data_IF_017169166993
#
_entry.id   IF_017169166993
#
_cell.length_a   1.000
_cell.length_b   1.000
_cell.length_c   1.000
_cell.angle_alpha   90.00
_cell.angle_beta   90.00
_cell.angle_gamma   90.00
#
_symmetry.space_group_name_H-M   'P 1'
#
loop_
_entity.id
_entity.type
_entity.pdbx_description
1 polymer ?
#
# COMPACT_ATOMS: atom_id res chain seq x y z
N UNK A 1 -38.97 32.78 -3.92
CA UNK A 1 -38.45 32.11 -3.15
C UNK A 1 -36.59 32.15 -3.63
N UNK A 2 -36.05 32.58 -2.29
CA UNK A 2 -34.81 32.57 -2.49
C UNK A 2 -33.89 31.36 -2.41
N UNK A 3 -33.00 31.07 -2.93
CA UNK A 3 -32.14 29.59 -2.62
C UNK A 3 -31.58 30.53 -1.08
N UNK A 4 -31.23 29.18 -0.20
CA UNK A 4 -30.35 29.82 1.22
C UNK A 4 -28.89 29.96 0.41
N UNK A 5 -27.66 30.45 0.97
CA UNK A 5 -26.31 30.07 0.55
C UNK A 5 -25.73 28.95 1.39
N UNK A 6 -24.88 28.18 0.21
CA UNK A 6 -24.37 27.35 0.89
C UNK A 6 -23.67 27.83 2.04
N UNK A 7 -23.86 26.98 2.68
CA UNK A 7 -23.03 27.69 4.12
C UNK A 7 -22.14 26.40 4.17
N UNK A 8 -20.82 26.81 4.42
CA UNK A 8 -19.16 26.59 4.76
C UNK A 8 -19.14 24.96 4.88
N UNK A 9 -20.28 24.91 5.95
CA UNK A 9 -20.34 23.58 6.27
C UNK A 9 -20.03 22.65 5.57
N UNK A 10 -20.34 22.46 4.44
CA UNK A 10 -20.79 21.51 3.44
C UNK A 10 -18.74 21.72 2.30
N UNK A 11 -18.60 21.85 3.40
CA UNK A 11 -16.69 21.80 2.74
C UNK A 11 -15.86 20.80 3.99
N UNK A 12 -16.23 19.88 4.44
CA UNK A 12 -15.30 18.63 4.53
C UNK A 12 -15.23 17.25 3.86
N UNK A 13 -14.53 17.87 3.20
CA UNK A 13 -14.86 16.46 1.58
C UNK A 13 -14.09 16.72 0.68
N UNK A 14 -12.11 16.76 1.76
CA UNK A 14 -11.14 16.30 1.20
C UNK A 14 -9.83 16.49 2.31
N UNK A 15 -10.28 15.04 3.10
CA UNK A 15 -9.36 14.73 4.15
C UNK A 15 -8.23 14.16 3.05
N UNK A 16 -7.01 14.84 3.22
CA UNK A 16 -5.84 14.00 2.61
C UNK A 16 -5.19 13.52 3.67
N UNK A 17 -5.13 11.39 3.51
CA UNK A 17 -4.30 10.85 4.31
C UNK A 17 -3.58 10.19 4.12
N UNK A 18 -2.31 10.30 4.52
CA UNK A 18 -0.82 9.74 3.91
C UNK A 18 -0.29 8.98 4.96
N UNK A 19 -0.38 7.39 3.99
CA UNK A 19 0.42 6.62 4.49
C UNK A 19 1.77 6.00 4.08
N UNK A 20 2.70 6.66 4.87
CA UNK A 20 4.25 5.98 4.66
C UNK A 20 4.73 5.14 5.27
N UNK A 21 5.57 4.50 4.07
CA UNK A 21 5.78 2.95 4.74
C UNK A 21 7.17 2.75 3.76
N UNK A 22 8.51 2.09 4.18
CA UNK A 22 9.49 1.95 3.42
C UNK A 22 9.46 0.31 3.03
N UNK A 23 10.48 -0.18 2.24
CA UNK A 23 10.38 -1.22 1.75
C UNK A 23 10.20 -2.98 2.52
N UNK A 24 11.16 -2.48 4.02
CA UNK A 24 11.21 -3.50 4.97
C UNK A 24 9.68 -3.59 5.58
N UNK A 25 9.20 -2.55 5.69
CA UNK A 25 8.05 -1.91 6.24
C UNK A 25 7.04 -2.69 5.97
N UNK A 26 5.76 -3.62 6.84
CA UNK A 26 4.89 -4.20 6.42
C UNK A 26 3.73 -2.83 6.66
N UNK A 27 2.76 -2.71 5.09
CA UNK A 27 1.88 -1.90 5.14
C UNK A 27 0.55 -1.91 6.17
N UNK A 28 0.41 -0.77 6.45
CA UNK A 28 -0.84 -0.43 7.74
C UNK A 28 -1.69 -1.08 7.28
N UNK A 29 -2.40 -1.14 8.30
CA UNK A 29 -4.10 -1.48 8.02
C UNK A 29 -4.71 -0.19 7.86
N UNK A 30 -5.96 0.25 7.20
CA UNK A 30 -6.10 1.85 7.75
C UNK A 30 -7.68 1.75 7.11
N UNK A 31 -8.72 2.73 7.74
CA UNK A 31 -9.96 2.74 7.43
C UNK A 31 -10.27 3.44 6.20
N UNK A 32 -10.68 3.52 5.18
CA UNK A 32 -10.96 3.34 4.15
C UNK A 32 -12.56 4.84 3.84
N UNK A 33 -12.24 5.88 3.99
CA UNK A 33 -13.65 6.51 3.90
C UNK A 33 -14.60 6.35 2.79
N UNK A 34 -15.32 6.30 3.17
CA UNK A 34 -16.66 5.71 2.20
C UNK A 34 -17.66 7.14 2.88
N UNK A 35 -19.23 7.14 2.54
CA UNK A 35 -19.46 8.56 2.36
C UNK A 35 -19.84 8.75 3.86
N UNK A 36 -20.08 9.74 4.59
CA UNK A 36 -20.25 10.28 5.93
C UNK A 36 -20.83 9.27 6.88
N UNK A 37 -21.94 8.57 6.01
CA UNK A 37 -22.86 7.89 7.03
C UNK A 37 -22.69 6.28 6.83
N UNK A 38 -21.72 6.22 6.02
CA UNK A 38 -20.90 4.52 5.67
C UNK A 38 -20.24 4.26 7.29
N UNK A 39 -20.53 2.67 6.97
CA UNK A 39 -18.88 2.26 8.01
C UNK A 39 -17.86 2.43 7.29
N UNK A 40 -16.57 2.64 7.92
CA UNK A 40 -15.51 2.89 7.47
C UNK A 40 -14.69 1.20 7.59
N UNK A 41 -15.09 0.43 6.08
CA UNK A 41 -14.28 -0.69 6.85
C UNK A 41 -12.69 -0.33 6.94
N UNK A 42 -11.84 -1.60 7.84
CA UNK A 42 -10.62 -1.52 7.90
C UNK A 42 -10.36 -2.25 6.36
N UNK A 43 -9.13 -1.63 5.88
CA UNK A 43 -8.06 -2.35 4.63
C UNK A 43 -7.06 -2.54 5.22
N UNK A 44 -6.87 -3.82 5.00
CA UNK A 44 -5.70 -4.80 5.00
C UNK A 44 -4.80 -4.43 3.17
N UNK A 45 -3.97 -3.55 2.82
CA UNK A 45 -3.60 -3.08 1.58
C UNK A 45 -2.58 -4.27 1.59
N UNK A 46 -1.89 -4.73 2.82
CA UNK A 46 -0.83 -5.93 2.72
C UNK A 46 -1.47 -7.09 1.97
N UNK A 47 -2.56 -7.43 2.41
CA UNK A 47 -2.71 -8.69 2.20
C UNK A 47 -3.67 -8.75 0.37
N UNK A 48 -4.14 -7.24 0.39
CA UNK A 48 -4.91 -7.38 -0.95
C UNK A 48 -3.34 -7.50 -2.26
N UNK A 49 -2.27 -6.92 -1.87
CA UNK A 49 -1.64 -6.75 -2.69
C UNK A 49 -0.51 -7.85 -2.85
N UNK A 50 -0.08 -8.66 -1.77
CA UNK A 50 0.03 -10.06 -1.77
C UNK A 50 -0.79 -11.10 -2.86
N UNK A 51 -1.77 -10.93 -2.90
CA UNK A 51 -3.15 -12.03 -3.52
C UNK A 51 -2.56 -11.18 -5.22
N UNK A 52 -2.32 -10.04 -5.69
CA UNK A 52 -2.43 -9.47 -7.04
C UNK A 52 -1.17 -10.63 -7.34
N UNK A 53 -0.23 -9.82 -6.24
CA UNK A 53 1.22 -10.91 -6.81
C UNK A 53 0.91 -11.93 -7.22
N UNK A 54 0.64 -12.94 -6.15
CA UNK A 54 0.31 -14.55 -6.44
C UNK A 54 -0.70 -14.47 -7.35
N UNK A 55 -1.43 -13.90 -7.68
CA UNK A 55 -2.40 -13.79 -9.02
C UNK A 55 -1.48 -13.80 -10.25
N UNK A 56 -0.60 -12.45 -10.34
CA UNK A 56 0.29 -12.09 -11.33
C UNK A 56 1.72 -13.42 -11.94
N UNK A 57 2.01 -14.09 -10.89
CA UNK A 57 2.38 -15.18 -11.25
C UNK A 57 3.79 -14.60 -11.03
N UNK A 58 3.79 -13.87 -10.27
CA UNK A 58 5.54 -13.08 -10.35
C UNK A 58 6.55 -14.00 -9.39
N UNK A 59 6.50 -15.19 -8.78
CA UNK A 59 7.22 -15.72 -8.54
C UNK A 59 8.22 -16.45 -9.44
N UNK A 60 7.05 -16.60 -10.57
CA UNK A 60 7.78 -17.27 -11.54
C UNK A 60 8.13 -16.11 -13.06
N UNK A 61 7.20 -15.21 -12.97
CA UNK A 61 7.87 -14.16 -13.96
C UNK A 61 9.74 -13.27 -14.00
N UNK A 62 9.57 -13.35 -12.47
CA UNK A 62 10.68 -12.31 -12.35
C UNK A 62 11.88 -13.40 -12.34
N UNK A 63 13.17 -13.38 -12.17
CA UNK A 63 14.47 -13.93 -11.88
C UNK A 63 14.43 -13.45 -10.79
N UNK A 64 14.47 -14.22 -9.42
CA UNK A 64 14.90 -13.20 -8.32
C UNK A 64 16.22 -13.39 -8.05
N UNK A 65 16.92 -14.15 -8.97
CA UNK A 65 18.59 -14.48 -8.53
C UNK A 65 19.33 -13.25 -9.34
N UNK A 66 18.90 -12.54 -10.28
CA UNK A 66 19.32 -11.85 -10.49
C UNK A 66 19.15 -10.29 -9.45
N UNK A 67 20.07 -9.54 -9.75
CA UNK A 67 20.10 -7.88 -8.95
C UNK A 67 19.16 -7.02 -9.21
N UNK A 68 18.25 -6.42 -8.68
CA UNK A 68 17.26 -5.98 -8.47
C UNK A 68 17.35 -4.29 -9.04
N UNK A 69 16.72 -4.04 -10.86
CA UNK A 69 17.19 -3.30 -11.26
C UNK A 69 16.86 -1.58 -10.77
N UNK A 70 16.51 -1.26 -9.58
CA UNK A 70 16.10 -0.40 -8.79
C UNK A 70 16.98 0.14 -7.78
N UNK A 71 17.53 1.18 -7.81
CA UNK A 71 18.48 1.61 -6.78
C UNK A 71 18.36 1.50 -4.92
N UNK A 72 18.71 0.63 -4.80
CA UNK A 72 18.07 0.47 -3.02
C UNK A 72 19.63 0.36 -2.91
N UNK A 73 19.44 0.92 -0.85
CA UNK A 73 20.18 1.66 -0.53
C UNK A 73 20.92 0.38 0.35
N UNK A 74 21.99 0.06 0.87
CA UNK A 74 22.71 -0.87 1.23
C UNK A 74 21.88 -1.31 2.08
N UNK A 75 21.21 -0.78 3.14
CA UNK A 75 20.62 -1.57 4.18
C UNK A 75 19.52 -1.70 3.39
N UNK A 76 18.37 -1.81 2.75
CA UNK A 76 17.34 -2.43 2.21
C UNK A 76 17.96 -3.49 0.65
N UNK A 77 19.31 -3.32 0.30
CA UNK A 77 19.82 -4.46 -0.36
C UNK A 77 20.48 -5.50 0.88
N UNK A 78 20.71 -5.45 1.99
CA UNK A 78 21.03 -6.63 2.80
C UNK A 78 19.74 -7.44 3.65
N UNK A 79 18.43 -6.63 3.64
CA UNK A 79 17.62 -6.85 3.92
C UNK A 79 17.02 -7.73 2.98
N UNK A 80 16.83 -7.14 1.75
CA UNK A 80 16.06 -7.93 0.41
C UNK A 80 16.90 -9.04 0.26
N UNK A 81 18.30 -9.36 0.26
CA UNK A 81 18.96 -10.47 0.02
C UNK A 81 18.51 -11.75 1.18
N UNK A 82 18.58 -10.86 2.69
CA UNK A 82 17.88 -12.39 3.70
C UNK A 82 16.64 -12.41 3.36
N UNK A 83 15.79 -11.93 2.64
CA UNK A 83 13.92 -12.06 2.51
C UNK A 83 14.26 -13.00 1.24
N UNK A 84 15.18 -12.66 0.33
CA UNK A 84 15.48 -14.30 -0.65
C UNK A 84 15.71 -15.42 -0.37
N UNK A 85 17.24 -15.54 0.59
CA UNK A 85 17.41 -16.54 1.41
C UNK A 85 16.39 -17.15 1.66
N UNK A 86 15.72 -16.74 2.78
CA UNK A 86 14.84 -17.34 3.46
C UNK A 86 13.93 -18.11 2.82
N UNK A 87 13.16 -17.58 1.68
CA UNK A 87 12.64 -18.11 0.90
C UNK A 87 13.30 -18.58 -0.23
N UNK A 88 14.46 -19.39 0.40
CA UNK A 88 15.38 -20.14 -0.94
C UNK A 88 15.51 -19.92 -2.53
N UNK A 89 14.95 -18.42 -2.82
CA UNK A 89 15.31 -17.65 -4.41
C UNK A 89 17.05 -17.37 -4.24
N UNK A 90 17.66 -17.40 -3.44
CA UNK A 90 18.96 -17.05 -3.43
C UNK A 90 19.79 -18.16 -2.30
#
# INVERSE_FOLDING_TARGET
MLHPPLTIDSLTALSIAIYKFNLPDRISTFPLPLRNEDRLPMVDLQALLDRVYDRAGYDIAIDYSSNPVSSLSGEEMDWLDGQLREKGLR
#
